data_IF_613989603258
#
_entry.id   IF_613989603258
#
_cell.length_a   1.000
_cell.length_b   1.000
_cell.length_c   1.000
_cell.angle_alpha   90.00
_cell.angle_beta   90.00
_cell.angle_gamma   90.00
#
_symmetry.space_group_name_H-M   'P 1'
#
loop_
_entity.id
_entity.type
_entity.pdbx_description
1 polymer ?
#
# COMPACT_ATOMS: atom_id res chain seq x y z
N UNK A 1 22.82 0.46 -23.43
CA UNK A 1 21.58 -0.26 -23.24
C UNK A 1 21.26 -0.54 -21.83
N UNK A 2 22.17 -0.02 -20.50
CA UNK A 2 21.46 0.34 -19.87
C UNK A 2 20.18 1.71 -19.54
N UNK A 3 19.99 2.07 -20.19
CA UNK A 3 19.15 3.41 -20.22
C UNK A 3 18.08 2.85 -21.09
N UNK A 4 17.91 2.13 -21.32
CA UNK A 4 16.33 1.14 -21.83
C UNK A 4 15.93 0.44 -20.43
N UNK A 5 16.79 -0.27 -20.01
CA UNK A 5 16.59 -1.06 -19.00
C UNK A 5 15.63 -0.33 -18.25
N UNK A 6 16.41 1.05 -17.48
CA UNK A 6 16.15 1.85 -16.43
C UNK A 6 14.61 2.56 -17.00
N UNK A 7 14.52 2.81 -18.01
CA UNK A 7 13.14 3.48 -18.49
C UNK A 7 12.02 2.05 -18.48
N UNK A 8 12.59 0.50 -18.54
CA UNK A 8 11.43 0.00 -18.57
C UNK A 8 10.82 -0.14 -17.22
N UNK A 9 11.70 -0.55 -15.95
CA UNK A 9 11.68 -0.75 -14.82
C UNK A 9 10.79 0.75 -14.32
N UNK A 10 11.16 1.99 -14.76
CA UNK A 10 10.34 2.80 -14.11
C UNK A 10 8.49 2.80 -14.78
N UNK A 11 8.62 2.47 -16.04
CA UNK A 11 7.68 2.23 -16.68
C UNK A 11 6.88 1.26 -16.05
N UNK A 12 7.39 -0.12 -15.53
CA UNK A 12 6.49 -0.99 -14.77
C UNK A 12 6.24 -0.21 -12.92
N UNK A 13 6.92 -0.01 -11.92
CA UNK A 13 6.82 0.99 -11.14
C UNK A 13 5.63 1.86 -11.68
N UNK A 14 5.37 2.95 -12.49
CA UNK A 14 4.73 3.69 -12.29
C UNK A 14 2.97 2.80 -12.89
N UNK A 15 3.20 1.68 -13.66
CA UNK A 15 1.94 1.04 -13.67
C UNK A 15 1.62 0.38 -12.05
N UNK A 16 2.43 -0.06 -11.74
CA UNK A 16 1.85 -0.45 -10.46
C UNK A 16 1.03 0.01 -8.96
N UNK A 17 2.11 1.58 -8.96
CA UNK A 17 1.35 2.52 -8.43
C UNK A 17 0.44 2.91 -8.84
N UNK A 18 -0.08 3.14 -10.67
CA UNK A 18 -1.41 3.23 -10.90
C UNK A 18 -2.73 2.16 -10.65
N UNK A 19 -2.31 1.03 -10.07
CA UNK A 19 -3.40 0.10 -9.82
C UNK A 19 -3.72 -0.10 -8.26
N UNK A 20 -2.70 0.98 -7.35
CA UNK A 20 -3.16 0.87 -6.28
C UNK A 20 -1.78 0.70 -4.97
N UNK A 21 -0.71 0.38 -5.74
CA UNK A 21 0.35 -0.24 -4.48
C UNK A 21 0.70 0.60 -4.20
N UNK A 22 1.50 1.12 -2.88
CA UNK A 22 2.00 1.94 -2.04
C UNK A 22 3.92 1.52 -2.24
N UNK A 23 4.43 2.21 -2.21
CA UNK A 23 5.85 1.94 -2.29
C UNK A 23 6.57 1.98 -1.05
N UNK A 24 6.69 1.14 -0.44
CA UNK A 24 7.31 1.08 1.28
C UNK A 24 8.90 1.31 0.86
N UNK A 25 9.25 2.29 2.27
CA UNK A 25 10.95 2.26 1.83
C UNK A 25 11.59 0.59 2.56
N UNK A 26 12.60 0.13 1.48
CA UNK A 26 13.14 -0.98 1.80
C UNK A 26 14.64 -0.73 1.73
N UNK A 27 15.67 -1.85 1.42
CA UNK A 27 17.08 -1.88 1.65
C UNK A 27 17.37 -1.62 0.23
N UNK A 28 18.66 -0.72 -0.01
CA UNK A 28 19.05 -0.30 -1.49
C UNK A 28 18.54 -1.29 -2.37
N UNK A 29 18.34 -2.05 -2.57
CA UNK A 29 18.56 -3.56 -3.73
C UNK A 29 17.35 -3.80 -3.68
N UNK A 30 16.50 -3.59 -3.33
CA UNK A 30 15.18 -3.89 -3.83
C UNK A 30 13.84 -2.70 -3.27
N UNK A 31 12.64 -2.36 -3.93
CA UNK A 31 11.48 -1.65 -3.61
C UNK A 31 10.41 -2.73 -3.07
N UNK A 32 9.91 -2.85 -2.06
CA UNK A 32 8.87 -2.76 -1.28
C UNK A 32 7.04 -2.47 -2.27
N UNK A 33 6.79 -3.21 -2.35
CA UNK A 33 5.16 -2.80 -2.72
C UNK A 33 4.47 -3.28 -1.97
N UNK A 34 3.60 -2.52 -1.21
CA UNK A 34 2.03 -3.13 -0.67
C UNK A 34 0.67 -2.36 -1.25
N UNK A 35 0.06 -3.21 -1.51
CA UNK A 35 -1.57 -2.70 -1.65
C UNK A 35 -2.33 -2.58 -0.54
N UNK A 36 -3.17 -1.53 -0.55
CA UNK A 36 -4.34 -1.64 0.57
C UNK A 36 -5.11 -2.47 0.34
N UNK A 37 -5.61 -3.17 -0.55
CA UNK A 37 -6.77 -4.08 -0.69
C UNK A 37 -6.24 -5.93 0.23
N UNK A 38 -6.26 -5.75 1.36
CA UNK A 38 -5.60 -6.64 2.57
C UNK A 38 -6.74 -7.79 2.41
N UNK A 39 -6.54 -9.01 3.22
CA UNK A 39 -5.66 -9.92 3.32
C UNK A 39 -5.88 -11.11 2.71
N UNK A 40 -6.94 -10.91 1.71
CA UNK A 40 -7.46 -12.03 0.83
C UNK A 40 -6.76 -12.20 -0.86
N UNK A 41 -5.43 -10.89 -1.02
CA UNK A 41 -5.55 -10.80 -2.40
C UNK A 41 -3.85 -11.31 -2.26
N UNK A 42 -3.51 -12.61 -2.38
CA UNK A 42 -1.99 -13.67 -2.27
C UNK A 42 -0.78 -12.57 -2.57
N UNK A 43 -1.28 -11.59 -3.58
CA UNK A 43 0.51 -10.92 -4.25
C UNK A 43 0.04 -9.38 -3.63
N UNK A 44 -0.71 -9.03 -2.23
CA UNK A 44 -1.06 -7.67 -1.68
C UNK A 44 0.08 -7.21 -1.01
N UNK A 45 1.74 -8.16 -1.10
CA UNK A 45 3.00 -7.84 -1.02
C UNK A 45 3.37 -8.10 -2.17
N UNK A 46 4.37 -7.30 -2.75
CA UNK A 46 5.57 -7.32 -3.84
C UNK A 46 7.08 -6.73 -3.67
N UNK A 47 7.75 -7.27 -4.12
CA UNK A 47 9.36 -7.11 -3.73
C UNK A 47 9.74 -6.98 -5.25
N UNK A 48 10.35 -5.96 -5.72
CA UNK A 48 10.81 -5.27 -7.05
C UNK A 48 12.32 -5.23 -6.88
N UNK A 49 13.21 -5.94 -7.69
CA UNK A 49 14.78 -6.01 -7.90
C UNK A 49 14.79 -4.89 -8.90
N UNK A 50 16.50 -4.34 -8.88
CA UNK A 50 17.16 -3.49 -9.47
C UNK A 50 16.87 -4.08 -11.16
N UNK A 51 17.46 -5.55 -11.66
CA UNK A 51 16.99 -6.13 -12.69
C UNK A 51 15.46 -6.19 -12.66
N UNK A 52 14.56 -5.29 -12.63
CA UNK A 52 12.99 -5.49 -12.77
C UNK A 52 12.04 -7.08 -13.07
N UNK A 53 12.97 -7.75 -11.64
CA UNK A 53 12.27 -9.11 -11.51
C UNK A 53 11.50 -8.84 -10.16
N UNK A 54 9.87 -8.88 -10.56
CA UNK A 54 9.21 -8.44 -9.54
C UNK A 54 8.44 -10.28 -8.99
N UNK A 55 8.74 -10.09 -7.72
CA UNK A 55 8.52 -11.22 -6.66
C UNK A 55 6.94 -10.87 -5.77
N UNK A 56 6.23 -12.01 -5.93
CA UNK A 56 4.73 -11.48 -4.78
C UNK A 56 4.18 -13.20 -4.18
N UNK A 57 4.26 -12.22 -2.94
CA UNK A 57 3.83 -13.65 -2.43
C UNK A 57 3.70 -12.87 -1.07
N UNK A 58 3.43 -14.14 0.16
CA UNK A 58 3.68 -13.83 1.73
C UNK A 58 5.03 -14.64 1.56
N UNK A 59 5.48 -13.94 2.45
CA UNK A 59 6.78 -14.35 3.21
C UNK A 59 6.89 -16.16 3.90
N UNK A 60 6.41 -16.74 3.94
CA UNK A 60 5.98 -17.86 4.18
C UNK A 60 6.13 -18.91 3.55
N UNK A 61 5.66 -18.74 2.39
CA UNK A 61 5.11 -19.95 1.06
C UNK A 61 5.77 -19.69 -0.20
N UNK A 62 6.51 -20.39 -0.40
CA UNK A 62 7.33 -20.51 -1.30
C UNK A 62 6.82 -20.16 -3.19
N UNK A 63 7.19 -18.66 -3.20
CA UNK A 63 7.27 -18.12 -4.91
C UNK A 63 6.00 -18.37 -5.57
N UNK A 64 4.91 -18.10 -5.31
CA UNK A 64 3.87 -18.22 -6.64
C UNK A 64 3.83 -17.18 -7.72
N UNK A 65 4.44 -16.14 -7.26
CA UNK A 65 4.84 -15.26 -8.53
C UNK A 65 5.81 -15.15 -9.15
N UNK A 66 6.53 -15.08 -9.81
CA UNK A 66 8.16 -14.44 -10.26
C UNK A 66 7.63 -14.07 -11.66
N UNK A 67 7.98 -12.77 -12.30
CA UNK A 67 7.43 -11.91 -13.38
C UNK A 67 9.13 -11.18 -13.83
N UNK A 68 9.82 -12.08 -14.66
CA UNK A 68 11.25 -11.00 -15.28
C UNK A 68 10.67 -9.85 -16.14
N UNK A 69 11.53 -8.72 -16.31
CA UNK A 69 11.91 -7.77 -17.00
C UNK A 69 11.44 -8.13 -18.30
N UNK A 70 11.80 -8.96 -18.76
CA UNK A 70 11.13 -9.54 -20.17
C UNK A 70 10.05 -9.95 -20.63
N UNK A 71 9.20 -10.75 -19.57
CA UNK A 71 8.27 -11.03 -19.38
C UNK A 71 6.80 -9.73 -19.38
N UNK A 72 6.63 -8.97 -20.53
CA UNK A 72 5.62 -8.58 -20.70
C UNK A 72 3.99 -8.78 -20.37
N UNK A 73 3.72 -9.87 -21.32
CA UNK A 73 3.05 -10.49 -21.34
C UNK A 73 2.30 -11.18 -19.84
N UNK A 74 3.33 -12.00 -19.32
CA UNK A 74 2.74 -11.94 -17.62
C UNK A 74 2.78 -11.02 -16.88
N UNK A 75 3.30 -9.82 -16.66
CA UNK A 75 3.35 -8.53 -16.03
C UNK A 75 1.76 -8.05 -16.19
N UNK A 76 1.00 -7.54 -18.00
CA UNK A 76 0.07 -7.30 -18.25
C UNK A 76 -1.16 -8.25 -17.90
N UNK A 77 -0.78 -9.63 -17.53
CA UNK A 77 -2.15 -10.34 -17.31
C UNK A 77 -1.81 -10.20 -15.62
N UNK A 78 -0.95 -10.10 -14.85
CA UNK A 78 -0.46 -9.78 -13.82
C UNK A 78 -1.29 -8.50 -13.04
N UNK A 79 -1.20 -7.54 -13.93
CA UNK A 79 -2.01 -5.88 -13.77
C UNK A 79 -3.67 -5.80 -13.82
N UNK A 80 -3.97 -7.09 -14.77
CA UNK A 80 -5.37 -6.99 -14.82
C UNK A 80 -5.70 -7.95 -13.59
N UNK A 81 -5.17 -9.20 -13.06
CA UNK A 81 -5.48 -9.90 -11.80
C UNK A 81 -5.78 -9.05 -10.30
N UNK A 82 -5.38 -7.72 -10.41
CA UNK A 82 -5.14 -6.94 -9.32
C UNK A 82 -6.61 -6.40 -9.13
N UNK A 83 -7.36 -6.14 -8.06
CA UNK A 83 -8.49 -6.16 -7.49
C UNK A 83 -8.27 -4.61 -7.32
N UNK A 84 -9.46 -3.97 -7.92
CA UNK A 84 -9.38 -2.65 -8.04
C UNK A 84 -9.41 -1.78 -6.37
N UNK A 85 -8.54 -1.14 -6.08
CA UNK A 85 -8.62 -1.03 -4.41
C UNK A 85 -10.01 -0.40 -4.30
N UNK A 86 -11.10 -0.49 -3.33
CA UNK A 86 -12.36 0.09 -3.01
C UNK A 86 -11.61 1.61 -2.46
N UNK A 87 -12.79 2.49 -2.57
CA UNK A 87 -12.09 3.90 -1.75
C UNK A 87 -12.15 3.75 -0.62
N UNK A 88 -12.71 3.20 -0.18
CA UNK A 88 -12.52 2.33 1.36
C UNK A 88 -11.47 2.36 2.11
N UNK A 89 -10.91 1.23 1.08
CA UNK A 89 -9.34 0.65 1.61
C UNK A 89 -8.62 1.95 1.26
N UNK A 90 -8.58 2.60 0.15
CA UNK A 90 -7.50 3.85 0.06
C UNK A 90 -7.86 5.15 1.14
N UNK A 91 -8.88 5.19 2.03
CA UNK A 91 -9.07 6.03 2.60
C UNK A 91 -9.04 5.31 4.69
N UNK A 92 -8.65 4.38 4.61
CA UNK A 92 -9.29 3.36 6.23
C UNK A 92 -8.14 4.56 7.01
N UNK A 93 -6.94 4.46 6.84
CA UNK A 93 -6.14 5.33 7.28
C UNK A 93 -6.52 6.95 7.99
N UNK A 94 -7.20 7.81 6.65
CA UNK A 94 -7.70 8.94 7.15
C UNK A 94 -9.15 8.64 8.31
N UNK A 95 -9.64 7.90 8.02
CA UNK A 95 -11.06 7.39 8.82
C UNK A 95 -10.65 7.18 10.00
N UNK A 96 -9.47 5.99 10.39
CA UNK A 96 -8.93 6.16 11.61
C UNK A 96 -8.74 7.28 12.57
N UNK A 97 -7.62 8.19 11.68
CA UNK A 97 -7.55 9.33 12.33
C UNK A 97 -8.46 10.35 12.51
N UNK A 98 -9.37 10.90 11.82
CA UNK A 98 -10.73 11.16 11.97
C UNK A 98 -12.18 11.11 13.33
N UNK A 99 -11.91 9.68 13.10
CA UNK A 99 -12.39 9.33 14.51
C UNK A 99 -11.95 9.10 15.78
N UNK A 100 -10.45 9.20 15.91
CA UNK A 100 -9.92 9.33 17.15
C UNK A 100 -10.04 10.99 17.55
N UNK A 101 -9.88 11.49 16.51
CA UNK A 101 -9.79 13.35 16.81
C UNK A 101 -11.37 13.32 17.37
N UNK A 102 -12.68 12.89 16.89
CA UNK A 102 -13.57 13.21 16.99
C UNK A 102 -14.30 12.57 18.69
N UNK A 103 -13.71 11.36 18.73
CA UNK A 103 -13.88 10.78 20.26
C UNK A 103 -13.15 11.67 21.34
N UNK A 104 -11.66 12.29 20.84
CA UNK A 104 -11.01 13.23 21.93
C UNK A 104 -11.79 14.17 21.85
N UNK A 105 -12.32 14.84 20.90
CA UNK A 105 -13.00 16.09 21.11
C UNK A 105 -14.29 16.39 22.01
N UNK A 106 -14.96 15.07 21.68
CA UNK A 106 -15.97 14.86 22.69
C UNK A 106 -15.55 14.69 23.98
N UNK A 107 -14.62 13.80 24.34
CA UNK A 107 -14.19 13.53 25.78
C UNK A 107 -13.81 14.87 26.51
N UNK A 108 -12.82 15.54 25.91
CA UNK A 108 -12.67 16.87 26.04
C UNK A 108 -13.65 18.12 26.45
N UNK A 109 -14.86 17.95 25.36
CA UNK A 109 -15.97 19.21 25.66
C UNK A 109 -16.81 18.47 26.85
N UNK A 110 -16.82 16.93 27.49
CA UNK A 110 -17.33 16.68 28.38
C UNK A 110 -16.70 17.31 29.97
N UNK A 111 -14.95 17.06 29.60
CA UNK A 111 -14.15 17.16 30.88
C UNK A 111 -14.48 18.96 31.00
N UNK A 112 -14.39 19.56 30.28
CA UNK A 112 -14.41 20.95 30.32
C UNK A 112 -16.45 21.42 30.84
N UNK A 113 -17.12 21.02 30.16
CA UNK A 113 -18.68 21.22 31.10
C UNK A 113 -18.49 20.90 32.57
N UNK A 114 -18.30 19.48 32.84
CA UNK A 114 -17.75 19.22 34.49
C UNK A 114 -17.20 19.90 35.03
N UNK A 115 -15.87 20.68 34.54
CA UNK A 115 -15.03 22.03 35.41
C UNK A 115 -15.61 22.79 35.83
N UNK A 116 -16.69 23.34 34.81
CA UNK A 116 -17.13 24.55 34.66
C UNK A 116 -18.60 24.53 35.76
N UNK A 117 -18.94 23.46 35.24
CA UNK A 117 -19.92 22.91 36.66
C UNK A 117 -19.65 22.77 38.21
N UNK A 118 -18.47 22.30 38.37
CA UNK A 118 -17.61 22.25 39.43
C UNK A 118 -17.18 23.67 39.73
N UNK A 119 -16.97 24.60 39.08
CA UNK A 119 -16.77 26.09 39.47
C UNK A 119 -17.70 27.25 39.84
N UNK A 120 -18.67 26.54 38.97
CA UNK A 120 -19.96 27.39 39.31
C UNK A 120 -20.90 27.20 40.33
N UNK A 121 -20.27 26.52 41.34
CA UNK A 121 -21.00 25.48 42.45
C UNK A 121 -20.41 25.79 43.76
#
# INVERSE_FOLDING_TARGET
>A
MEDAAKNSVLRRIDALIRVGYKIEPCTDEALKLEHPAHPEFKHARLMMFDDGLIVGGRIDEMHELRISAADEMKFSAFLRSIPKPTSWQMHRDKFYFVVAWTIGIAFWTVIVLMWKAAIDK
#
